data_IF_956903849343
#
_entry.id   IF_956903849343
#
_cell.length_a   1.000
_cell.length_b   1.000
_cell.length_c   1.000
_cell.angle_alpha   90.00
_cell.angle_beta   90.00
_cell.angle_gamma   90.00
#
_symmetry.space_group_name_H-M   'P 1'
#
loop_
_entity.id
_entity.type
_entity.pdbx_description
1 polymer ?
#
# COMPACT_ATOMS: atom_id res chain seq x y z
N UNK A 1 25.93 11.13 64.84
CA UNK A 1 25.73 10.77 63.32
C UNK A 1 26.02 9.22 63.14
N UNK A 2 24.91 8.64 62.37
CA UNK A 2 24.66 7.42 62.72
C UNK A 2 23.12 6.85 61.99
N UNK A 3 23.01 6.22 60.93
CA UNK A 3 21.97 5.73 60.04
C UNK A 3 22.11 6.52 58.72
N UNK A 4 23.03 7.08 58.03
CA UNK A 4 23.29 7.03 56.97
C UNK A 4 23.74 6.10 55.46
N UNK A 5 23.73 5.11 56.69
CA UNK A 5 24.35 3.54 55.68
C UNK A 5 23.31 2.75 55.54
N UNK A 6 22.01 2.75 56.18
CA UNK A 6 20.78 1.85 55.81
C UNK A 6 20.38 2.41 54.30
N UNK A 7 20.34 3.99 53.33
CA UNK A 7 19.68 3.99 52.89
C UNK A 7 20.42 3.69 51.78
N UNK A 8 21.49 2.99 51.01
CA UNK A 8 22.43 2.38 50.60
C UNK A 8 22.00 1.36 49.79
N UNK A 9 21.76 -0.02 50.25
CA UNK A 9 20.90 -0.96 49.57
C UNK A 9 19.37 -0.60 49.35
N UNK A 10 18.57 0.10 49.61
CA UNK A 10 17.55 0.76 49.14
C UNK A 10 17.71 1.51 48.04
N UNK A 11 18.63 2.04 47.42
CA UNK A 11 19.10 3.16 46.33
C UNK A 11 19.52 2.41 45.73
N UNK A 12 20.35 1.14 46.04
CA UNK A 12 20.78 -0.15 45.16
C UNK A 12 19.62 -0.67 44.34
N UNK A 13 18.61 -1.13 45.22
CA UNK A 13 17.51 -2.03 44.65
C UNK A 13 16.58 -0.97 43.36
N UNK A 14 16.68 0.26 43.81
CA UNK A 14 15.94 0.84 43.21
C UNK A 14 16.69 1.40 41.45
N UNK A 15 18.26 0.93 41.48
CA UNK A 15 18.84 0.98 40.42
C UNK A 15 18.67 -0.36 39.79
N UNK A 16 18.30 -1.31 40.27
CA UNK A 16 17.56 -2.59 39.23
C UNK A 16 16.55 -2.79 38.42
N UNK A 17 15.34 -1.79 39.21
CA UNK A 17 14.17 -1.82 38.25
C UNK A 17 13.76 -1.13 36.84
N UNK A 18 14.91 -0.76 36.41
CA UNK A 18 15.15 0.46 35.19
C UNK A 18 15.35 -0.84 33.86
N UNK A 19 15.42 -2.08 34.52
CA UNK A 19 16.17 -3.47 33.83
C UNK A 19 14.33 -3.95 32.74
N UNK A 20 13.50 -2.70 32.61
CA UNK A 20 12.44 -3.35 31.84
C UNK A 20 13.23 -3.55 30.25
N UNK A 21 14.41 -4.64 30.39
CA UNK A 21 14.40 -4.94 28.58
C UNK A 21 13.26 -5.82 28.23
N UNK A 22 13.03 -4.43 27.22
CA UNK A 22 11.90 -5.44 26.03
C UNK A 22 12.86 -6.57 25.70
N UNK A 23 12.00 -7.23 25.96
CA UNK A 23 12.68 -9.02 25.11
C UNK A 23 12.08 -8.81 23.80
N UNK A 24 13.04 -8.07 23.30
CA UNK A 24 13.05 -8.07 21.66
C UNK A 24 12.88 -9.22 21.36
N UNK A 25 11.76 -10.30 21.14
CA UNK A 25 12.11 -11.67 20.40
C UNK A 25 12.78 -11.54 19.30
N UNK A 26 13.74 -12.68 19.46
CA UNK A 26 14.27 -12.62 18.08
C UNK A 26 14.02 -12.85 16.54
N UNK A 27 14.01 -12.22 15.68
CA UNK A 27 13.35 -11.89 14.75
C UNK A 27 13.34 -13.19 14.13
N UNK A 28 11.91 -13.78 14.14
CA UNK A 28 11.89 -14.94 12.58
C UNK A 28 11.97 -13.53 11.77
N UNK A 29 12.78 -14.04 10.38
CA UNK A 29 12.80 -13.46 9.34
C UNK A 29 11.71 -13.19 8.82
N UNK A 30 11.46 -11.98 8.72
CA UNK A 30 10.24 -11.12 8.06
C UNK A 30 10.59 -11.09 6.82
N UNK A 31 10.25 -11.88 5.75
CA UNK A 31 10.59 -11.82 4.50
C UNK A 31 9.16 -12.51 3.83
N UNK A 32 8.49 -10.89 4.20
CA UNK A 32 7.08 -11.01 3.27
C UNK A 32 7.38 -11.98 2.26
N UNK A 33 5.97 -12.26 2.16
CA UNK A 33 5.58 -13.04 1.59
C UNK A 33 6.67 -12.69 -0.45
N UNK A 34 7.30 -14.03 -0.62
CA UNK A 34 7.76 -13.76 -2.68
C UNK A 34 7.37 -14.19 -3.60
N UNK A 35 6.07 -13.67 -4.01
CA UNK A 35 5.69 -14.50 -5.37
C UNK A 35 6.76 -14.58 -6.88
N UNK A 36 7.84 -14.21 -6.91
CA UNK A 36 8.69 -14.24 -7.85
C UNK A 36 9.87 -13.42 -7.72
N UNK A 37 10.49 -12.67 -9.02
CA UNK A 37 12.00 -12.39 -8.80
C UNK A 37 11.56 -10.82 -8.89
N UNK A 38 12.42 -10.36 -7.88
CA UNK A 38 12.56 -8.18 -8.22
C UNK A 38 13.00 -7.85 -9.35
N UNK A 39 12.29 -7.41 -10.30
CA UNK A 39 12.38 -7.06 -11.04
C UNK A 39 11.78 -5.44 -11.59
N UNK A 40 11.99 -4.60 -9.77
CA UNK A 40 11.70 -3.57 -9.84
C UNK A 40 9.99 -2.93 -9.97
N UNK A 41 9.64 -1.47 -10.33
CA UNK A 41 8.53 -1.21 -11.19
C UNK A 41 8.89 -0.60 -12.42
N UNK A 42 7.83 -1.38 -13.20
CA UNK A 42 8.03 -0.53 -14.52
C UNK A 42 6.34 -0.10 -14.43
N UNK A 43 6.46 0.67 -15.79
CA UNK A 43 5.61 1.71 -16.71
C UNK A 43 5.31 2.02 -17.58
N UNK A 44 3.72 1.89 -18.83
CA UNK A 44 3.45 2.04 -19.72
C UNK A 44 2.89 3.11 -19.73
N UNK A 45 3.29 4.10 -21.38
CA UNK A 45 2.13 5.22 -21.69
C UNK A 45 0.71 4.30 -22.11
N UNK A 46 -0.05 5.55 -21.30
CA UNK A 46 -1.83 5.12 -21.81
C UNK A 46 -2.12 6.19 -22.40
N UNK A 47 -1.73 7.13 -22.38
CA UNK A 47 -2.13 8.46 -23.35
C UNK A 47 -1.22 9.23 -23.57
N UNK A 48 -0.95 10.36 -24.84
CA UNK A 48 0.13 10.98 -25.08
C UNK A 48 -0.78 12.49 -25.45
N UNK A 49 -0.96 13.16 -24.44
CA UNK A 49 -1.76 14.57 -25.09
C UNK A 49 -0.88 15.71 -24.86
N UNK A 50 -1.59 17.01 -24.42
CA UNK A 50 -1.81 18.07 -23.91
C UNK A 50 -2.11 18.16 -22.71
N UNK A 51 -2.19 18.95 -21.49
CA UNK A 51 -2.17 19.43 -20.58
C UNK A 51 -3.12 20.52 -20.49
N UNK A 52 -3.98 20.97 -19.82
CA UNK A 52 -4.88 22.16 -19.54
C UNK A 52 -3.97 24.04 -20.03
N UNK A 53 -2.93 23.36 -19.59
CA UNK A 53 -1.75 24.49 -19.72
C UNK A 53 -1.13 24.34 -21.68
N UNK A 54 -1.41 22.95 -22.60
CA UNK A 54 -0.75 23.18 -23.39
C UNK A 54 0.29 22.65 -23.37
N UNK A 55 1.39 21.68 -22.03
CA UNK A 55 1.90 21.47 -22.12
C UNK A 55 1.83 19.74 -22.31
N UNK A 56 3.03 19.44 -23.16
CA UNK A 56 3.03 17.55 -23.45
C UNK A 56 2.45 16.75 -22.02
N UNK A 57 1.58 16.18 -22.65
CA UNK A 57 1.17 15.35 -20.87
C UNK A 57 1.33 13.83 -21.42
N UNK A 58 1.81 13.09 -21.00
CA UNK A 58 1.78 11.41 -20.87
C UNK A 58 1.32 11.11 -19.47
N UNK A 59 0.29 9.83 -20.01
CA UNK A 59 -0.48 9.22 -18.56
C UNK A 59 0.18 8.03 -18.37
N UNK A 60 0.16 7.38 -17.75
CA UNK A 60 0.83 6.29 -17.26
C UNK A 60 0.18 5.34 -16.24
N UNK A 61 0.91 3.80 -16.89
CA UNK A 61 0.10 2.79 -16.07
C UNK A 61 1.69 2.30 -15.59
N UNK A 62 1.62 2.48 -13.83
CA UNK A 62 2.51 1.29 -12.84
C UNK A 62 2.38 0.21 -13.00
N UNK A 63 3.00 -0.68 -12.64
CA UNK A 63 3.11 -2.27 -12.93
C UNK A 63 4.25 -2.59 -11.33
N UNK A 64 3.68 -3.17 -10.67
CA UNK A 64 4.31 -3.67 -9.44
C UNK A 64 5.22 -5.08 -9.89
N UNK A 65 6.19 -5.16 -10.42
CA UNK A 65 7.06 -6.42 -11.08
C UNK A 65 8.30 -6.44 -9.50
N UNK A 66 8.18 -6.14 -8.00
CA UNK A 66 8.84 -6.63 -7.21
C UNK A 66 8.81 -7.97 -6.65
N UNK A 67 8.48 -8.91 -7.45
CA UNK A 67 8.00 -10.11 -6.69
C UNK A 67 7.36 -9.77 -5.02
N UNK A 68 7.45 -8.79 -4.79
CA UNK A 68 6.58 -8.79 -3.07
C UNK A 68 5.41 -7.09 -3.69
N UNK A 69 4.38 -7.38 -2.03
CA UNK A 69 4.16 -6.10 -1.59
C UNK A 69 5.04 -4.68 -1.80
N UNK A 70 4.39 -3.99 -2.22
CA UNK A 70 5.34 -2.87 -2.83
C UNK A 70 4.84 -1.49 -2.89
N UNK A 71 5.14 -0.54 -2.22
CA UNK A 71 4.97 1.60 -2.24
C UNK A 71 6.05 1.51 -3.60
N UNK A 72 5.34 2.61 -4.03
CA UNK A 72 6.48 3.38 -4.81
C UNK A 72 6.61 4.85 -4.97
N UNK A 73 7.24 5.45 -5.07
CA UNK A 73 7.33 6.97 -5.24
C UNK A 73 8.40 7.64 -6.23
N UNK A 74 8.39 8.48 -7.35
CA UNK A 74 9.35 8.80 -7.85
C UNK A 74 10.42 9.94 -7.12
N UNK A 75 11.25 9.80 -7.60
CA UNK A 75 12.57 10.44 -7.03
C UNK A 75 12.92 11.72 -7.84
N UNK A 76 11.94 12.61 -7.88
CA UNK A 76 12.28 14.20 -8.26
C UNK A 76 11.83 14.09 -9.71
N UNK A 77 12.76 14.77 -10.60
CA UNK A 77 12.10 14.88 -11.85
C UNK A 77 11.99 14.29 -13.11
N UNK A 78 11.41 14.08 -13.70
CA UNK A 78 11.73 13.19 -15.28
C UNK A 78 12.38 13.69 -16.69
N UNK A 79 13.21 12.80 -17.05
CA UNK A 79 13.65 13.31 -18.58
C UNK A 79 13.19 12.65 -19.87
N UNK A 80 12.57 13.54 -20.58
CA UNK A 80 11.84 13.84 -21.77
C UNK A 80 13.16 13.36 -22.75
N UNK A 81 13.17 12.20 -23.34
CA UNK A 81 14.35 12.65 -24.83
C UNK A 81 13.39 12.04 -25.96
N UNK A 82 13.81 13.31 -26.63
CA UNK A 82 12.88 13.41 -28.13
C UNK A 82 13.61 14.34 -29.45
N UNK A 83 13.94 13.54 -30.36
CA UNK A 83 14.57 13.70 -31.75
C UNK A 83 16.28 14.27 -31.22
N UNK A 84 16.75 13.05 -29.65
CA UNK A 84 17.98 12.99 -29.22
C UNK A 84 18.13 14.41 -28.40
N UNK A 85 17.02 14.97 -28.62
CA UNK A 85 17.36 16.33 -27.04
C UNK A 85 16.63 15.72 -25.92
N UNK A 86 17.46 16.32 -24.90
CA UNK A 86 16.90 15.86 -23.58
C UNK A 86 15.73 16.91 -22.67
N UNK A 87 14.82 16.85 -22.40
CA UNK A 87 14.27 17.99 -21.96
C UNK A 87 13.99 17.55 -20.12
N UNK A 88 13.89 18.40 -19.09
CA UNK A 88 13.84 18.23 -18.34
C UNK A 88 12.13 18.32 -17.09
N UNK A 89 11.31 17.50 -17.13
CA UNK A 89 9.70 17.36 -17.05
C UNK A 89 9.59 17.85 -15.52
N UNK A 90 9.41 18.52 -14.59
CA UNK A 90 9.26 19.43 -13.14
C UNK A 90 7.81 18.48 -12.91
N UNK A 91 7.29 18.67 -13.45
CA UNK A 91 5.32 17.87 -13.05
C UNK A 91 5.49 16.42 -13.04
N UNK A 92 5.86 15.96 -12.08
CA UNK A 92 6.10 13.97 -12.07
C UNK A 92 5.22 13.93 -10.75
N UNK A 93 3.93 13.14 -10.86
CA UNK A 93 3.10 12.49 -10.19
C UNK A 93 2.73 11.05 -10.81
N UNK A 94 4.19 10.04 -10.28
CA UNK A 94 4.34 8.91 -10.55
C UNK A 94 4.63 8.11 -9.04
N UNK A 95 3.44 7.18 -8.45
CA UNK A 95 3.60 6.46 -7.37
C UNK A 95 2.35 5.75 -7.23
N UNK A 96 2.92 5.11 -6.30
CA UNK A 96 1.32 4.68 -5.41
C UNK A 96 0.13 4.99 -4.32
N UNK A 97 0.84 6.60 -4.32
CA UNK A 97 0.19 6.97 -2.98
C UNK A 97 0.31 6.86 -1.97
N UNK A 98 1.92 5.89 -1.51
CA UNK A 98 1.60 5.38 -0.20
C UNK A 98 1.44 4.05 -0.34
N UNK A 99 -0.15 3.47 -1.05
CA UNK A 99 -0.53 2.04 -0.81
C UNK A 99 0.44 1.18 -1.20
N UNK A 100 0.24 -0.14 -0.76
CA UNK A 100 1.38 -1.12 -1.36
C UNK A 100 0.26 -1.84 -2.09
N UNK A 101 0.69 -2.17 -3.01
CA UNK A 101 0.40 -2.88 -4.65
C UNK A 101 0.80 -4.21 -4.44
N UNK A 102 -0.12 -5.10 -4.73
CA UNK A 102 0.44 -6.52 -4.85
C UNK A 102 1.06 -6.62 -5.90
N UNK A 103 2.04 -7.60 -5.82
CA UNK A 103 2.88 -8.16 -7.14
C UNK A 103 1.95 -9.06 -8.22
N UNK A 104 1.99 -8.05 -9.61
CA UNK A 104 1.07 -8.59 -10.68
C UNK A 104 0.43 -7.50 -10.67
N UNK A 105 0.02 -6.86 -9.79
CA UNK A 105 -1.17 -5.81 -10.03
C UNK A 105 -0.52 -4.49 -11.04
N UNK A 106 -1.48 -4.01 -11.47
CA UNK A 106 -1.10 -2.22 -11.80
C UNK A 106 -2.13 -1.59 -11.79
N UNK A 107 -1.88 -0.37 -11.81
CA UNK A 107 -2.41 0.84 -11.20
C UNK A 107 -2.45 2.15 -12.30
N UNK A 108 -2.99 3.04 -12.57
CA UNK A 108 -2.95 4.25 -12.99
C UNK A 108 -3.32 5.59 -12.45
N UNK A 109 -4.16 5.64 -11.00
CA UNK A 109 -4.27 6.33 -10.36
C UNK A 109 -5.00 5.91 -8.91
N UNK A 110 -4.72 6.90 -7.96
CA UNK A 110 -5.33 6.63 -6.62
C UNK A 110 -6.10 7.75 -6.04
N UNK A 111 -6.84 7.48 -4.87
CA UNK A 111 -7.07 8.61 -4.28
C UNK A 111 -5.47 9.26 -3.34
N UNK A 112 -5.82 11.00 -3.57
CA UNK A 112 -4.85 11.64 -3.05
C UNK A 112 -5.43 13.09 -2.69
N UNK A 113 -4.31 13.88 -2.37
CA UNK A 113 -5.16 15.45 -2.09
C UNK A 113 -4.95 15.51 -0.24
N UNK A 114 -6.14 16.06 0.09
CA UNK A 114 -5.85 15.97 1.72
C UNK A 114 -7.41 15.29 2.27
N UNK A 115 -7.01 14.71 3.60
CA UNK A 115 -8.06 13.79 3.95
C UNK A 115 -9.13 14.39 4.02
N UNK A 116 -9.08 15.79 4.05
CA UNK A 116 -10.83 16.49 4.21
C UNK A 116 -11.32 16.62 2.91
N UNK A 117 -10.57 16.42 1.44
CA UNK A 117 -10.70 17.12 0.08
C UNK A 117 -9.81 16.15 -0.54
N UNK A 118 -10.42 14.72 -0.52
CA UNK A 118 -9.38 13.59 -1.70
C UNK A 118 -10.13 14.08 -2.89
N UNK A 119 -9.19 13.74 -3.73
CA UNK A 119 -9.53 13.37 -5.31
C UNK A 119 -8.29 12.49 -6.01
N UNK A 120 -8.90 12.19 -7.02
CA UNK A 120 -8.20 11.42 -8.22
C UNK A 120 -7.02 12.07 -8.40
N UNK A 121 -6.20 11.57 -7.91
CA UNK A 121 -4.50 11.31 -8.71
C UNK A 121 -4.23 10.97 -9.58
N UNK A 122 -4.46 10.94 -11.26
CA UNK A 122 -4.06 10.15 -11.93
C UNK A 122 -2.21 10.24 -12.10
N UNK A 123 -1.47 8.73 -12.38
CA UNK A 123 -0.07 8.82 -12.67
C UNK A 123 0.33 8.87 -13.87
N UNK A 124 1.07 10.40 -13.97
CA UNK A 124 1.37 11.21 -14.89
C UNK A 124 2.54 12.19 -14.91
N UNK A 125 3.19 12.29 -16.29
CA UNK A 125 4.42 13.47 -16.35
C UNK A 125 3.91 14.88 -17.36
N UNK A 126 4.16 15.77 -17.04
CA UNK A 126 3.98 17.21 -17.70
C UNK A 126 5.46 17.48 -17.89
N UNK A 127 5.51 17.73 -19.94
CA UNK A 127 6.99 18.38 -19.96
C UNK A 127 6.89 20.16 -20.47
N UNK A 128 6.72 20.96 -19.87
CA UNK A 128 6.69 22.34 -20.42
C UNK A 128 7.13 22.11 -21.86
N UNK A 129 5.83 23.36 -22.49
CA UNK A 129 6.93 23.66 -23.98
C UNK A 129 7.27 21.93 -24.58
N UNK A 130 7.44 21.23 -24.19
CA UNK A 130 7.96 20.33 -24.81
C UNK A 130 6.57 19.13 -26.10
N UNK A 131 7.26 18.55 -27.05
CA UNK A 131 6.39 17.95 -27.77
C UNK A 131 7.53 16.36 -27.89
N UNK A 132 6.65 15.26 -28.11
CA UNK A 132 6.98 13.92 -28.08
C UNK A 132 6.71 13.57 -29.81
N UNK A 133 8.06 13.31 -30.42
CA UNK A 133 8.41 13.00 -31.42
C UNK A 133 8.22 11.30 -31.67
N UNK A 134 8.43 10.71 -33.05
CA UNK A 134 8.30 8.80 -32.98
C UNK A 134 9.73 8.99 -32.61
N UNK A 135 10.05 7.14 -31.83
CA UNK A 135 11.17 7.24 -30.83
C UNK A 135 11.91 8.18 -29.53
N UNK A 136 10.90 8.53 -29.18
CA UNK A 136 10.53 9.70 -27.76
C UNK A 136 10.59 8.65 -26.70
N UNK A 137 11.56 8.78 -25.74
CA UNK A 137 11.75 7.83 -24.41
C UNK A 137 11.05 8.90 -23.30
N UNK A 138 10.49 8.55 -22.49
CA UNK A 138 10.70 9.29 -20.77
C UNK A 138 11.19 8.11 -19.74
N UNK A 139 11.82 9.13 -19.25
CA UNK A 139 13.10 8.17 -18.12
C UNK A 139 12.89 9.01 -16.54
N UNK A 140 12.54 8.45 -15.60
CA UNK A 140 12.51 8.54 -13.97
C UNK A 140 13.10 7.67 -13.28
N UNK A 141 13.95 8.30 -12.42
CA UNK A 141 14.04 7.75 -11.22
C UNK A 141 12.96 7.71 -10.05
N UNK A 142 13.12 6.34 -9.26
CA UNK A 142 12.05 6.28 -8.13
C UNK A 142 12.64 5.56 -7.00
N UNK A 143 12.31 5.60 -5.94
CA UNK A 143 12.43 5.10 -4.95
C UNK A 143 11.04 3.90 -4.99
N UNK A 144 11.45 2.76 -3.80
CA UNK A 144 10.34 1.64 -3.21
C UNK A 144 10.56 1.18 -2.47
N UNK A 145 9.36 0.57 -1.40
CA UNK A 145 9.54 -0.30 -0.32
C UNK A 145 8.77 -1.35 -0.56
N UNK A 146 9.47 -2.86 0.02
CA UNK A 146 8.81 -4.18 -0.61
C UNK A 146 8.54 -4.98 1.20
N UNK A 147 7.92 -5.75 0.68
CA UNK A 147 7.32 -6.55 1.82
C UNK A 147 6.52 -5.82 2.74
N UNK A 148 6.86 -6.51 4.34
CA UNK A 148 5.10 -6.52 5.20
C UNK A 148 5.59 -4.18 5.51
N UNK A 149 4.72 -3.88 5.68
CA UNK A 149 4.59 -2.62 6.70
C UNK A 149 4.93 -2.79 8.02
N UNK A 150 6.14 -2.77 8.24
CA UNK A 150 7.00 -2.43 9.72
C UNK A 150 6.38 -0.82 10.36
N UNK A 151 5.76 -0.67 10.92
CA UNK A 151 5.58 1.10 11.30
C UNK A 151 6.61 1.53 12.12
N UNK A 152 7.77 0.60 12.62
CA UNK A 152 8.71 1.02 13.25
C UNK A 152 10.22 1.28 12.55
N UNK A 153 9.95 0.13 11.27
CA UNK A 153 11.39 0.12 10.55
C UNK A 153 10.67 0.46 9.07
N UNK A 154 10.19 1.37 8.51
CA UNK A 154 9.22 1.32 7.21
C UNK A 154 10.12 1.56 6.45
N UNK A 155 11.66 2.27 5.99
CA UNK A 155 12.71 2.00 5.55
C UNK A 155 13.52 0.73 5.51
N UNK A 156 13.24 -0.17 6.25
CA UNK A 156 14.48 -1.31 6.70
C UNK A 156 14.60 -1.86 4.67
N UNK A 157 13.50 -2.00 3.89
CA UNK A 157 13.83 -2.84 2.77
C UNK A 157 13.49 -1.77 1.07
N UNK A 158 13.76 -0.55 1.44
CA UNK A 158 14.05 0.72 0.75
C UNK A 158 14.83 0.33 -0.35
N UNK A 159 14.44 0.12 -1.54
CA UNK A 159 15.37 0.36 -2.87
C UNK A 159 14.90 1.36 -3.64
N UNK A 160 15.76 1.47 -4.74
CA UNK A 160 15.51 2.70 -6.11
C UNK A 160 15.85 1.81 -6.86
N UNK A 161 15.28 2.62 -8.51
CA UNK A 161 15.45 2.25 -9.35
C UNK A 161 14.98 3.24 -10.85
N UNK A 162 15.65 2.77 -11.75
CA UNK A 162 15.04 3.96 -13.20
C UNK A 162 13.93 2.96 -14.13
N UNK A 163 13.01 4.07 -14.29
CA UNK A 163 11.98 3.65 -14.79
C UNK A 163 12.17 4.11 -16.39
N UNK A 164 12.11 3.50 -17.42
CA UNK A 164 12.15 3.59 -19.02
C UNK A 164 10.83 3.60 -19.66
N UNK A 165 10.16 4.45 -20.22
CA UNK A 165 9.24 4.51 -20.76
C UNK A 165 9.13 4.74 -22.83
N UNK A 166 8.66 3.60 -23.13
CA UNK A 166 8.54 3.91 -24.56
C UNK A 166 7.44 4.78 -24.78
N UNK A 167 7.50 5.98 -25.74
CA UNK A 167 6.64 7.06 -25.78
C UNK A 167 5.73 6.39 -27.51
N UNK A 168 6.33 4.90 -28.06
CA UNK A 168 5.87 4.56 -29.11
C UNK A 168 4.81 3.51 -29.16
N UNK A 169 5.12 3.38 -27.82
CA UNK A 169 3.95 2.01 -27.31
C UNK A 169 3.05 2.56 -26.27
N UNK A 170 2.36 3.15 -27.00
CA UNK A 170 0.82 3.61 -26.32
C UNK A 170 -0.23 2.18 -25.85
N UNK A 171 -0.60 1.79 -25.20
CA UNK A 171 -1.75 0.89 -24.91
C UNK A 171 -2.62 1.83 -24.17
N UNK A 172 -3.55 2.18 -24.74
CA UNK A 172 -5.06 2.58 -23.61
C UNK A 172 -6.03 0.63 -23.29
N UNK A 173 -5.57 -0.30 -24.10
CA UNK A 173 -6.42 -1.23 -23.86
C UNK A 173 -5.56 -1.93 -22.51
N UNK A 174 -5.20 -1.76 -21.84
CA UNK A 174 -4.37 -2.05 -20.56
C UNK A 174 -5.55 -2.87 -19.94
N UNK A 175 -5.58 -4.40 -19.12
CA UNK A 175 -6.44 -4.36 -18.25
C UNK A 175 -5.72 -4.77 -17.03
N UNK A 176 -7.07 -4.15 -16.10
CA UNK A 176 -6.84 -3.78 -14.40
C UNK A 176 -7.43 -4.42 -13.83
N UNK A 177 -7.11 -4.73 -12.36
CA UNK A 177 -6.30 -4.04 -11.52
C UNK A 177 -4.73 -5.23 -11.65
N UNK A 178 -5.18 -6.36 -12.05
CA UNK A 178 -4.19 -7.69 -12.17
C UNK A 178 -3.71 -7.56 -13.89
N UNK A 179 -2.70 -7.29 -14.14
CA UNK A 179 -1.88 -8.00 -15.33
C UNK A 179 -1.25 -8.95 -15.40
N UNK A 180 -0.90 -9.75 -14.43
CA UNK A 180 -0.07 -10.78 -14.44
C UNK A 180 -1.00 -11.56 -13.27
N UNK A 181 -1.17 -13.16 -12.71
CA UNK A 181 -1.90 -13.31 -12.14
C UNK A 181 -0.76 -14.80 -11.46
N UNK A 182 -0.63 -13.89 -10.01
CA UNK A 182 0.02 -14.79 -9.68
C UNK A 182 -0.26 -15.94 -8.55
N UNK A 183 0.10 -17.41 -8.33
CA UNK A 183 -0.56 -18.34 -7.25
C UNK A 183 -0.85 -17.68 -5.76
N UNK A 184 -1.69 -18.25 -5.42
CA UNK A 184 -1.81 -17.86 -3.78
C UNK A 184 -1.50 -16.30 -3.32
N UNK A 185 -1.61 -15.49 -4.48
CA UNK A 185 -1.66 -13.94 -3.90
C UNK A 185 -2.98 -13.22 -3.83
N UNK A 186 -4.07 -13.70 -4.17
CA UNK A 186 -5.32 -12.91 -4.30
C UNK A 186 -6.01 -14.35 -3.47
N UNK A 187 -6.86 -13.91 -2.20
CA UNK A 187 -7.52 -14.44 -1.31
C UNK A 187 -9.13 -14.24 -1.76
N UNK A 188 -10.09 -15.28 -1.54
CA UNK A 188 -11.55 -15.36 -2.03
C UNK A 188 -12.05 -14.51 -0.92
N UNK A 189 -13.28 -14.41 -1.18
CA UNK A 189 -14.22 -13.31 -0.49
C UNK A 189 -13.62 -13.68 1.19
N UNK A 190 -14.22 -15.07 0.86
CA UNK A 190 -14.16 -15.65 2.79
C UNK A 190 -13.40 -16.26 3.08
N UNK A 191 -12.26 -15.93 2.66
CA UNK A 191 -10.83 -16.50 3.18
C UNK A 191 -10.19 -15.75 4.89
N UNK A 192 -10.40 -17.00 5.44
CA UNK A 192 -9.94 -16.42 6.61
C UNK A 192 -8.30 -15.92 6.72
N UNK A 193 -8.24 -15.18 7.49
CA UNK A 193 -6.93 -14.30 7.09
C UNK A 193 -6.31 -14.59 8.90
N UNK A 194 -5.51 -14.72 9.20
CA UNK A 194 -4.68 -14.78 10.73
C UNK A 194 -3.66 -13.42 10.84
N UNK A 195 -4.74 -13.08 12.10
CA UNK A 195 -4.07 -11.71 12.27
C UNK A 195 -3.24 -11.90 14.12
N UNK A 196 -2.53 -10.83 14.20
CA UNK A 196 -1.74 -11.20 15.76
C UNK A 196 -2.54 -12.02 16.63
N UNK A 197 -1.91 -12.53 17.27
CA UNK A 197 -2.51 -13.29 18.42
C UNK A 197 -3.33 -14.55 18.24
N UNK A 198 -3.24 -14.99 16.97
CA UNK A 198 -4.13 -16.06 15.81
C UNK A 198 -5.54 -15.59 16.00
N UNK A 199 -6.11 -14.45 16.25
CA UNK A 199 -7.17 -14.00 15.69
C UNK A 199 -7.60 -14.13 14.25
N UNK A 200 -8.53 -14.56 14.00
CA UNK A 200 -8.88 -14.84 12.81
C UNK A 200 -9.82 -13.54 12.10
N UNK A 201 -9.69 -13.34 11.68
CA UNK A 201 -10.49 -11.96 10.57
C UNK A 201 -11.34 -12.79 9.18
N UNK A 202 -12.56 -12.60 9.20
CA UNK A 202 -13.41 -12.88 7.76
C UNK A 202 -14.35 -11.87 7.44
N UNK A 203 -14.25 -11.58 6.16
CA UNK A 203 -14.76 -10.82 5.91
C UNK A 203 -16.39 -11.34 5.45
N UNK A 204 -17.63 -10.93 6.18
CA UNK A 204 -18.94 -11.72 6.11
C UNK A 204 -19.85 -10.58 5.51
N UNK A 205 -19.75 -9.38 4.90
CA UNK A 205 -20.73 -8.92 4.11
C UNK A 205 -20.11 -7.68 3.48
N UNK A 206 -20.39 -7.72 2.08
CA UNK A 206 -19.96 -6.39 1.41
C UNK A 206 -21.78 -5.40 1.07
N UNK A 207 -21.68 -4.57 0.89
CA UNK A 207 -22.86 -3.69 0.87
C UNK A 207 -22.27 -2.50 -0.18
N UNK A 208 -23.09 -2.25 -1.25
CA UNK A 208 -22.97 -1.42 -2.44
C UNK A 208 -24.17 0.02 -1.93
N UNK A 209 -23.88 1.21 -1.48
CA UNK A 209 -24.98 2.26 -1.18
C UNK A 209 -24.72 2.98 -1.91
N UNK A 210 -24.42 3.71 -3.01
CA UNK A 210 -24.22 4.58 -4.15
C UNK A 210 -23.11 4.68 -4.44
N UNK A 211 -22.33 5.42 -3.70
CA UNK A 211 -20.96 5.79 -3.87
C UNK A 211 -19.90 4.89 -2.84
N UNK A 212 -20.89 4.67 -1.69
CA UNK A 212 -19.95 3.99 -0.49
C UNK A 212 -19.85 2.07 -1.07
N UNK A 213 -19.17 1.49 0.00
CA UNK A 213 -18.59 0.04 -0.10
C UNK A 213 -18.57 0.12 1.05
N UNK A 214 -19.28 -0.59 1.77
CA UNK A 214 -19.12 -1.03 3.21
C UNK A 214 -18.92 -2.27 3.21
N UNK A 215 -17.75 -2.89 4.33
CA UNK A 215 -17.63 -3.86 4.62
C UNK A 215 -17.45 -4.45 5.79
N UNK A 216 -17.99 -5.75 6.31
CA UNK A 216 -18.70 -5.99 7.32
C UNK A 216 -17.60 -7.22 7.71
N UNK A 217 -17.23 -7.12 8.86
CA UNK A 217 -16.38 -7.54 9.19
C UNK A 217 -16.47 -8.93 10.77
N UNK A 218 -16.02 -9.84 10.89
CA UNK A 218 -15.77 -10.73 12.13
C UNK A 218 -14.63 -11.16 12.12
N UNK A 219 -14.25 -10.85 13.84
CA UNK A 219 -12.94 -11.26 13.91
C UNK A 219 -13.46 -11.73 15.37
N UNK A 220 -12.62 -13.68 15.23
CA UNK A 220 -12.73 -14.63 16.03
C UNK A 220 -11.16 -14.83 16.88
N UNK A 221 -11.79 -14.62 18.36
CA UNK A 221 -10.31 -14.59 19.42
C UNK A 221 -10.23 -16.18 19.86
N UNK A 222 -9.39 -16.76 19.30
CA UNK A 222 -9.00 -18.11 19.85
C UNK A 222 -8.30 -17.80 21.53
N UNK A 223 -7.78 -16.65 21.84
CA UNK A 223 -7.05 -16.48 23.10
C UNK A 223 -7.97 -16.35 24.41
N UNK A 224 -7.20 -16.52 25.63
CA UNK A 224 -7.55 -16.51 26.77
C UNK A 224 -7.94 -14.97 27.33
N UNK A 225 -7.45 -13.58 26.53
CA UNK A 225 -7.11 -12.91 26.74
C UNK A 225 -8.03 -11.74 25.61
N UNK A 226 -8.44 -10.36 25.96
CA UNK A 226 -9.48 -9.67 25.11
C UNK A 226 -7.94 -9.15 24.53
N UNK A 227 -8.13 -9.00 22.62
CA UNK A 227 -7.23 -8.80 21.49
C UNK A 227 -7.51 -7.81 21.05
N UNK A 228 -6.78 -6.83 20.35
CA UNK A 228 -6.90 -6.03 19.37
C UNK A 228 -6.19 -6.10 18.11
N UNK A 229 -6.81 -5.95 16.86
CA UNK A 229 -5.60 -6.48 15.46
C UNK A 229 -6.49 -4.80 15.01
N UNK A 230 -5.29 -4.49 14.51
CA UNK A 230 -5.11 -2.75 14.24
C UNK A 230 -5.73 -3.65 12.05
N UNK A 231 -6.82 -3.24 11.44
CA UNK A 231 -6.89 -3.51 10.56
C UNK A 231 -7.13 -2.09 10.07
N UNK A 232 -6.27 -1.43 9.14
CA UNK A 232 -6.35 -0.10 8.13
C UNK A 232 -7.62 -0.20 7.52
N UNK A 233 -8.52 1.21 7.38
CA UNK A 233 -9.13 1.29 6.22
C UNK A 233 -8.72 0.74 4.95
N UNK A 234 -9.26 -0.29 4.06
CA UNK A 234 -8.61 -0.66 3.43
C UNK A 234 -9.31 -0.35 2.12
N UNK A 235 -8.46 0.26 1.53
CA UNK A 235 -8.81 1.09 -0.10
C UNK A 235 -9.32 -0.43 -1.15
N UNK A 236 -9.83 -0.20 -1.86
CA UNK A 236 -9.81 -0.87 -3.14
C UNK A 236 -9.30 -0.60 -4.43
N UNK A 237 -8.84 -1.34 -5.56
CA UNK A 237 -8.53 -0.91 -6.60
C UNK A 237 -9.16 -1.52 -7.19
N UNK A 238 -9.93 -0.55 -8.36
CA UNK A 238 -11.07 -1.00 -9.40
C UNK A 238 -10.52 -1.77 -11.00
N UNK A 239 -11.68 -2.02 -11.69
CA UNK A 239 -11.10 -2.21 -13.29
C UNK A 239 -10.83 -1.26 -14.05
N UNK A 240 -10.64 0.25 -13.02
CA UNK A 240 -10.48 1.19 -14.04
C UNK A 240 -8.89 1.61 -13.37
N UNK A 241 -8.19 0.58 -12.58
CA UNK A 241 -6.88 1.01 -12.73
C UNK A 241 -6.77 2.23 -11.31
N UNK A 242 -8.07 2.33 -10.54
CA UNK A 242 -7.78 3.45 -9.38
C UNK A 242 -7.95 3.01 -8.38
N UNK A 243 -6.90 2.92 -7.16
CA UNK A 243 -6.88 2.64 -5.66
C UNK A 243 -7.63 3.95 -4.77
N UNK A 244 -8.91 3.48 -4.90
CA UNK A 244 -10.21 4.04 -3.70
C UNK A 244 -9.93 3.99 -2.35
N UNK A 245 -9.96 4.64 -1.44
CA UNK A 245 -9.19 5.38 -0.41
C UNK A 245 -8.51 6.03 -0.27
N UNK A 246 -8.23 7.07 0.63
CA UNK A 246 -6.90 7.53 1.02
C UNK A 246 -5.98 7.00 1.58
N UNK A 247 -4.88 7.06 0.94
CA UNK A 247 -4.22 6.13 2.54
C UNK A 247 -3.79 6.77 3.73
N UNK A 248 -3.73 6.33 4.81
CA UNK A 248 -3.30 6.16 6.20
C UNK A 248 -2.76 4.82 6.37
N UNK A 249 -1.60 5.03 7.47
CA UNK A 249 -0.84 4.47 7.80
C UNK A 249 -1.72 3.19 8.76
N UNK A 250 -2.05 2.05 8.55
CA UNK A 250 -3.01 1.10 8.87
C UNK A 250 -2.87 0.82 10.62
N UNK A 251 -1.80 1.83 11.24
CA UNK A 251 -1.69 2.23 13.00
C UNK A 251 -2.62 2.70 13.73
N UNK A 252 -3.05 3.89 12.22
CA UNK A 252 -4.16 5.12 13.22
C UNK A 252 -5.35 4.56 13.18
N UNK A 253 -5.64 3.26 12.87
CA UNK A 253 -7.71 3.13 12.33
C UNK A 253 -7.97 2.32 14.29
N UNK A 254 -9.20 2.95 14.59
CA UNK A 254 -9.56 2.24 15.93
C UNK A 254 -10.15 1.07 15.15
N UNK A 255 -9.80 0.08 16.40
CA UNK A 255 -10.42 -1.53 16.14
C UNK A 255 -11.08 -1.90 17.01
N UNK A 256 -12.46 -3.02 16.93
CA UNK A 256 -13.15 -3.14 17.89
C UNK A 256 -12.20 -4.48 18.67
N UNK A 257 -12.59 -4.44 20.04
CA UNK A 257 -12.28 -5.22 21.19
C UNK A 257 -12.82 -6.61 20.53
N UNK A 258 -11.55 -8.03 20.17
CA UNK A 258 -12.14 -9.48 20.05
C UNK A 258 -12.31 -9.81 21.82
N UNK A 259 -13.44 -10.44 22.22
CA UNK A 259 -13.10 -10.93 23.73
C UNK A 259 -12.53 -12.31 23.51
N UNK A 260 -12.28 -12.37 24.97
CA UNK A 260 -11.59 -14.00 24.90
C UNK A 260 -12.39 -15.21 24.30
N UNK A 261 -11.97 -15.89 23.23
CA UNK A 261 -13.13 -17.23 22.86
C UNK A 261 -14.23 -16.80 22.39
N UNK A 262 -14.34 -15.32 21.95
CA UNK A 262 -15.46 -15.07 21.52
C UNK A 262 -15.00 -14.31 20.20
N UNK A 263 -16.30 -14.09 19.50
CA UNK A 263 -16.23 -13.09 17.98
C UNK A 263 -16.63 -11.63 17.94
N UNK A 264 -16.20 -10.90 17.52
CA UNK A 264 -17.02 -9.34 17.53
C UNK A 264 -16.87 -8.97 15.92
N UNK A 265 -18.41 -8.09 15.89
CA UNK A 265 -18.77 -7.70 14.16
C UNK A 265 -18.61 -6.18 14.07
N UNK A 266 -17.99 -5.98 12.71
CA UNK A 266 -17.89 -4.42 12.90
C UNK A 266 -17.47 -3.84 11.26
N UNK A 267 -17.77 -2.90 11.10
CA UNK A 267 -17.66 -2.42 9.71
C UNK A 267 -16.63 -1.41 9.19
N UNK A 268 -16.28 -1.57 7.54
CA UNK A 268 -15.26 -0.21 7.23
C UNK A 268 -16.17 0.27 5.76
N UNK A 269 -15.94 1.27 5.53
CA UNK A 269 -16.86 1.95 4.37
C UNK A 269 -15.53 2.56 3.78
N UNK A 270 -15.48 2.35 2.00
CA UNK A 270 -14.72 3.42 1.35
C UNK A 270 -15.67 3.99 0.16
N UNK A 271 -15.35 5.23 -0.34
CA UNK A 271 -15.93 6.02 -1.38
C UNK A 271 -15.57 4.97 -2.40
N UNK A 272 -16.19 4.75 -3.44
CA UNK A 272 -16.11 4.30 -4.95
C UNK A 272 -17.53 4.59 -5.65
N UNK A 273 -16.88 5.13 -7.08
CA UNK A 273 -18.24 5.58 -8.18
C UNK A 273 -18.68 4.26 -8.76
N UNK A 274 -20.33 4.22 -8.25
CA UNK A 274 -20.95 3.24 -8.58
C UNK A 274 -20.98 2.55 -9.58
N UNK A 275 -20.16 2.96 -11.09
CA UNK A 275 -19.96 2.38 -12.16
C UNK A 275 -18.69 1.47 -12.32
N UNK A 276 -17.86 1.79 -11.39
CA UNK A 276 -16.60 0.92 -10.80
C UNK A 276 -16.79 -0.50 -10.65
N UNK A 277 -16.27 -1.34 -11.08
CA UNK A 277 -16.44 -2.88 -10.46
C UNK A 277 -15.39 -3.28 -10.87
N UNK A 278 -15.29 -5.21 -10.55
CA UNK A 278 -13.92 -5.72 -11.01
C UNK A 278 -13.09 -5.11 -9.65
N UNK A 279 -13.75 -5.33 -8.59
CA UNK A 279 -13.08 -4.68 -7.49
C UNK A 279 -12.33 -5.58 -6.56
N UNK A 280 -10.86 -5.02 -6.22
CA UNK A 280 -10.08 -5.96 -5.12
C UNK A 280 -9.82 -5.02 -4.01
N UNK A 281 -9.99 -5.60 -2.66
CA UNK A 281 -9.74 -5.26 -1.42
C UNK A 281 -8.23 -4.97 -1.40
N UNK A 282 -7.35 -4.33 -1.09
CA UNK A 282 -5.92 -4.22 -0.57
C UNK A 282 -5.63 -4.06 1.17
N UNK A 283 -5.74 -4.90 1.82
CA UNK A 283 -5.96 -5.00 3.38
C UNK A 283 -4.38 -5.25 3.76
N UNK A 284 -4.12 -4.45 4.94
CA UNK A 284 -3.48 -3.98 5.62
C UNK A 284 -3.52 -4.98 7.32
N UNK A 285 -2.98 -6.14 7.64
CA UNK A 285 -3.41 -6.59 8.55
C UNK A 285 -2.59 -6.99 9.33
N UNK A 286 -2.53 -6.49 11.12
CA UNK A 286 -1.28 -6.51 11.70
C UNK A 286 -1.53 -8.06 11.90
N UNK A 287 -0.08 -8.86 12.32
CA UNK A 287 0.50 -10.46 11.91
C UNK A 287 1.51 -10.07 12.94
N UNK A 288 2.07 -11.65 13.35
CA UNK A 288 3.25 -11.68 13.59
C UNK A 288 3.34 -10.67 15.07
N UNK A 289 4.06 -9.80 14.64
CA UNK A 289 4.48 -8.65 16.02
C UNK A 289 3.54 -7.38 15.80
N UNK A 290 3.53 -6.81 17.05
CA UNK A 290 2.61 -5.28 17.26
C UNK A 290 3.06 -4.71 16.14
N UNK A 291 2.54 -4.19 15.47
CA UNK A 291 2.68 -3.37 14.82
C UNK A 291 3.37 -3.58 12.86
N UNK A 292 3.50 -4.69 12.91
CA UNK A 292 3.92 -5.37 11.68
C UNK A 292 2.36 -5.86 11.23
N UNK A 293 2.28 -5.18 9.49
CA UNK A 293 0.75 -5.60 8.73
C UNK A 293 1.52 -6.22 7.55
N UNK A 294 0.90 -7.75 7.34
CA UNK A 294 1.27 -8.37 6.14
C UNK A 294 -0.53 -7.58 5.38
N UNK A 295 -0.01 -7.87 4.06
CA UNK A 295 -0.98 -7.41 2.74
C UNK A 295 -1.49 -8.51 2.52
N UNK A 296 -3.16 -8.34 1.88
CA UNK A 296 -3.76 -8.97 1.33
C UNK A 296 -4.51 -8.80 0.20
N UNK A 297 -4.37 -9.26 -1.28
CA UNK A 297 -5.36 -8.95 -2.31
C UNK A 297 -6.80 -9.76 -2.11
N UNK A 298 -7.93 -8.80 -1.55
CA UNK A 298 -9.18 -10.03 -1.55
C UNK A 298 -9.66 -10.12 -2.82
N UNK A 299 -10.39 -10.64 -3.57
CA UNK A 299 -11.21 -10.87 -4.54
C UNK A 299 -13.17 -10.63 -4.46
N UNK A 300 -13.34 -9.16 -4.80
CA UNK A 300 -14.66 -8.85 -4.72
C UNK A 300 -15.42 -8.32 -5.80
N UNK A 301 -14.49 -8.79 -7.28
CA UNK A 301 -15.24 -8.67 -8.60
C UNK A 301 -16.71 -8.79 -8.61
N UNK A 302 -17.10 -9.51 -7.48
CA UNK A 302 -18.74 -9.85 -7.88
C UNK A 302 -19.79 -8.47 -7.43
N UNK A 303 -19.14 -7.68 -6.81
CA UNK A 303 -19.48 -6.24 -6.16
C UNK A 303 -19.65 -4.65 -6.86
#
# INVERSE_FOLDING_TARGET
>A
MRNKLAYIPLLAGMFLVFACEYIVLPEKEDTGASYGENKGWNALATNIGKSDAGDLRIDLAIHNDTGQWSAMQAAGTATLTSEGKKTNCATVFVGSGGHRLAPGFRMRGYIGGKKSEQKVQMVYVECAGAEAAPGSTLSLDYTYVTGDYNYYEQEKNKGSGTMTVDLDTVDAALTYPVAESLEGLIHAEDAPIEALNKVVLTLIGIERTGEALTFSWETENPGEYPTYVHLGNPPVIGSDGIIYGFYETPDIVSVPITPSGGKTDWTTEVKVPATVTGLYILLSVETGKQRLFANYAVDITAH
#
